data_IF_447671503999
#
_entry.id   IF_447671503999
#
_cell.length_a   1.000
_cell.length_b   1.000
_cell.length_c   1.000
_cell.angle_alpha   90.00
_cell.angle_beta   90.00
_cell.angle_gamma   90.00
#
_symmetry.space_group_name_H-M   'P 1'
#
loop_
_entity.id
_entity.type
_entity.pdbx_description
1 polymer ?
#
# COMPACT_ATOMS: atom_id res chain seq x y z
N UNK A 1 -10.20 -15.07 7.89
CA UNK A 1 -9.29 -14.20 8.09
C UNK A 1 -10.70 -13.11 7.85
N UNK A 2 -10.63 -11.89 8.78
CA UNK A 2 -11.35 -10.78 8.27
C UNK A 2 -9.89 -10.01 7.26
N UNK A 3 -10.59 -9.08 6.58
CA UNK A 3 -10.03 -8.65 5.55
C UNK A 3 -10.33 -7.10 4.78
N UNK A 4 -9.95 -5.69 5.13
CA UNK A 4 -10.67 -4.73 4.37
C UNK A 4 -10.51 -4.61 2.79
N UNK A 5 -11.61 -4.35 2.38
CA UNK A 5 -11.80 -4.10 0.66
C UNK A 5 -12.62 -2.78 0.39
N UNK A 6 -11.45 -2.42 -0.34
CA UNK A 6 -12.74 -1.08 -1.06
C UNK A 6 -13.43 -1.46 -2.13
N UNK A 7 -14.66 -1.32 -1.86
CA UNK A 7 -15.70 -1.17 -2.93
C UNK A 7 -16.92 -0.35 -3.01
N UNK A 8 -17.36 0.39 -4.24
CA UNK A 8 -17.82 1.50 -4.77
C UNK A 8 -17.87 2.79 -3.67
N UNK A 9 -17.09 2.94 -3.19
CA UNK A 9 -16.51 4.38 -2.43
C UNK A 9 -16.72 3.99 -0.67
N UNK A 10 -16.34 2.84 -0.15
CA UNK A 10 -16.62 2.50 0.86
C UNK A 10 -15.56 1.67 1.16
N UNK A 11 -15.01 1.78 2.38
CA UNK A 11 -14.60 0.70 2.86
C UNK A 11 -15.36 -0.55 3.46
N UNK A 12 -15.01 -1.98 3.34
CA UNK A 12 -15.85 -3.15 4.27
C UNK A 12 -14.96 -3.64 4.46
N UNK A 13 -15.24 -4.46 6.03
CA UNK A 13 -14.82 -5.76 6.10
C UNK A 13 -15.25 -7.23 5.93
N UNK A 14 -14.28 -7.92 5.02
CA UNK A 14 -14.97 -9.45 4.72
C UNK A 14 -14.22 -10.38 5.19
N UNK A 15 -14.99 -11.51 5.54
CA UNK A 15 -14.50 -12.56 6.27
C UNK A 15 -14.23 -13.29 4.97
N UNK A 16 -12.74 -13.43 4.48
CA UNK A 16 -11.96 -13.97 3.67
C UNK A 16 -10.76 -15.21 3.83
N UNK A 17 -10.93 -16.75 2.76
CA UNK A 17 -9.99 -17.70 3.73
C UNK A 17 -8.41 -17.11 3.74
N UNK A 18 -7.70 -17.91 4.59
CA UNK A 18 -6.22 -17.59 4.82
C UNK A 18 -5.56 -17.68 3.81
N UNK A 19 -4.26 -16.76 3.61
CA UNK A 19 -3.33 -17.13 2.33
C UNK A 19 -2.86 -18.38 2.35
N UNK A 20 -1.92 -18.90 1.75
CA UNK A 20 -0.95 -20.10 2.53
C UNK A 20 0.02 -19.00 1.88
N UNK A 21 1.40 -19.59 2.57
CA UNK A 21 2.68 -19.42 2.50
C UNK A 21 3.19 -20.19 1.25
N UNK A 22 4.11 -19.55 0.04
CA UNK A 22 4.85 -19.81 -0.96
C UNK A 22 6.07 -19.98 -0.51
N UNK A 23 7.35 -20.58 -1.42
CA UNK A 23 8.38 -20.85 -0.94
C UNK A 23 9.33 -19.64 -0.74
N UNK A 24 9.00 -18.92 -0.78
CA UNK A 24 9.42 -17.46 -0.93
C UNK A 24 8.99 -16.05 -0.21
N UNK A 25 8.02 -16.94 -0.04
CA UNK A 25 7.32 -15.58 1.49
C UNK A 25 6.84 -16.51 2.87
N UNK A 26 6.50 -15.12 3.64
CA UNK A 26 6.55 -14.89 5.03
C UNK A 26 5.08 -15.05 5.36
N UNK A 27 4.85 -16.08 6.13
CA UNK A 27 3.29 -15.65 6.55
C UNK A 27 3.13 -15.05 8.16
N UNK A 28 2.57 -14.14 7.95
CA UNK A 28 2.48 -12.84 9.24
C UNK A 28 0.72 -12.97 9.51
N UNK A 29 0.64 -12.86 11.13
CA UNK A 29 -0.45 -12.60 11.58
C UNK A 29 -0.10 -11.30 12.17
N UNK A 30 -0.71 -10.24 11.50
CA UNK A 30 -1.06 -8.27 11.62
C UNK A 30 -1.94 -8.14 13.02
N UNK A 31 -0.36 -7.52 13.94
CA UNK A 31 -0.99 -6.75 15.29
C UNK A 31 -1.25 -5.75 14.67
N UNK A 32 -0.90 -4.87 13.60
CA UNK A 32 -1.28 -3.47 13.06
C UNK A 32 -0.84 -3.12 12.16
N UNK A 33 -1.68 -2.99 11.71
CA UNK A 33 -1.63 -1.86 10.13
C UNK A 33 -1.65 -0.53 9.86
N UNK A 34 -1.25 0.13 9.11
CA UNK A 34 -1.20 1.65 9.08
C UNK A 34 -1.74 2.01 7.69
N UNK A 35 -3.15 2.62 8.20
CA UNK A 35 -3.64 3.56 6.98
C UNK A 35 -2.84 4.91 6.18
N UNK A 36 -2.54 4.62 5.46
CA UNK A 36 -2.26 6.33 4.61
C UNK A 36 -3.68 6.66 3.61
N UNK A 37 -3.56 8.02 4.79
CA UNK A 37 -4.70 8.46 4.61
C UNK A 37 -4.83 9.27 2.95
N UNK A 38 -3.82 9.89 2.58
CA UNK A 38 -3.71 10.20 1.04
C UNK A 38 -4.07 8.96 0.28
N UNK A 39 -3.07 7.93 0.01
CA UNK A 39 -3.41 6.92 -1.05
C UNK A 39 -4.37 6.33 -0.94
N UNK A 40 -5.29 5.99 0.22
CA UNK A 40 -6.09 4.94 0.03
C UNK A 40 -7.92 5.91 0.33
N UNK A 41 -7.44 6.95 0.55
CA UNK A 41 -8.84 7.81 0.56
C UNK A 41 -8.93 7.79 -1.07
N UNK A 42 -7.76 8.53 -1.71
CA UNK A 42 -7.62 8.57 -3.43
C UNK A 42 -8.31 7.01 -4.08
N UNK A 43 -8.01 5.99 -3.31
CA UNK A 43 -8.42 4.51 -3.87
C UNK A 43 -9.60 4.53 -3.31
N UNK A 44 -10.65 4.76 -2.43
CA UNK A 44 -11.71 5.42 -2.19
C UNK A 44 -12.82 6.15 -2.95
N UNK A 45 -11.89 7.38 -2.90
CA UNK A 45 -13.16 8.25 -4.43
C UNK A 45 -12.79 7.96 -5.72
N UNK A 46 -11.90 6.79 -6.25
CA UNK A 46 -11.78 6.16 -7.69
C UNK A 46 -12.69 5.56 -7.62
N UNK A 47 -13.26 4.69 -6.12
CA UNK A 47 -13.84 3.07 -6.53
C UNK A 47 -15.02 3.81 -6.51
N UNK A 48 -15.76 5.06 -5.90
CA UNK A 48 -16.98 5.84 -6.01
C UNK A 48 -17.60 6.47 -7.22
N UNK A 49 -16.48 6.86 -8.35
CA UNK A 49 -16.44 7.53 -9.27
C UNK A 49 -17.64 6.83 -10.28
N UNK A 50 -18.47 7.21 -11.56
CA UNK A 50 -18.97 6.51 -12.53
C UNK A 50 -18.20 6.38 -13.07
N UNK A 51 -18.38 4.70 -13.87
CA UNK A 51 -17.55 4.23 -15.21
C UNK A 51 -16.83 5.36 -16.01
N UNK A 52 -17.81 5.94 -16.58
CA UNK A 52 -17.39 6.83 -17.84
C UNK A 52 -16.65 7.63 -17.17
N UNK A 53 -16.82 8.46 -15.98
CA UNK A 53 -15.59 9.28 -15.59
C UNK A 53 -14.23 8.42 -15.02
N UNK A 54 -14.14 7.41 -14.76
CA UNK A 54 -13.01 6.43 -14.49
C UNK A 54 -12.39 6.28 -15.85
N UNK A 55 -13.07 6.15 -16.63
CA UNK A 55 -12.27 5.88 -18.21
C UNK A 55 -11.93 7.21 -19.12
N UNK A 56 -12.12 8.25 -18.63
CA UNK A 56 -11.52 9.36 -18.95
C UNK A 56 -10.72 10.21 -18.62
N UNK A 57 -10.28 9.71 -16.80
CA UNK A 57 -9.17 9.91 -16.17
C UNK A 57 -7.98 8.74 -16.39
N UNK A 58 -8.26 7.80 -16.33
CA UNK A 58 -7.36 6.59 -16.98
C UNK A 58 -7.62 6.23 -18.33
N UNK A 59 -6.79 6.88 -19.43
CA UNK A 59 -6.53 6.62 -21.09
C UNK A 59 -5.87 5.33 -21.07
N UNK A 60 -5.39 5.09 -20.30
CA UNK A 60 -4.63 4.10 -20.53
C UNK A 60 -5.32 2.35 -20.24
N UNK A 61 -5.90 2.74 -19.23
CA UNK A 61 -6.69 1.52 -18.42
C UNK A 61 -7.79 1.05 -19.66
N UNK A 62 -8.02 2.29 -20.17
CA UNK A 62 -9.35 2.35 -21.55
C UNK A 62 -8.85 1.63 -22.35
N UNK A 63 -7.57 1.97 -23.02
CA UNK A 63 -6.88 1.17 -24.07
C UNK A 63 -6.73 -0.33 -23.94
N UNK A 64 -6.22 -0.61 -22.38
CA UNK A 64 -6.11 -2.30 -21.85
C UNK A 64 -7.37 -2.69 -22.02
N UNK A 65 -8.38 -2.24 -22.29
CA UNK A 65 -9.98 -2.33 -22.32
C UNK A 65 -10.14 -2.94 -23.66
N UNK A 66 -10.07 -1.89 -24.31
CA UNK A 66 -9.80 -2.15 -25.73
C UNK A 66 -9.60 -3.23 -26.66
N UNK A 67 -7.86 -3.26 -26.18
CA UNK A 67 -7.10 -4.25 -26.31
C UNK A 67 -7.68 -5.72 -25.75
N UNK A 68 -8.34 -6.10 -24.74
CA UNK A 68 -9.28 -6.94 -24.60
C UNK A 68 -10.01 -7.28 -25.39
N UNK A 69 -11.41 -6.21 -25.42
CA UNK A 69 -11.97 -6.19 -26.27
C UNK A 69 -12.48 -6.81 -27.26
N UNK A 70 -11.28 -6.57 -28.35
CA UNK A 70 -10.39 -7.10 -29.86
C UNK A 70 -10.16 -8.26 -29.55
N UNK A 71 -9.27 -8.53 -28.07
CA UNK A 71 -8.52 -10.33 -28.20
C UNK A 71 -9.59 -11.14 -27.71
N UNK A 72 -10.88 -11.25 -27.27
CA UNK A 72 -11.39 -12.28 -26.26
C UNK A 72 -13.16 -11.70 -26.74
N UNK A 73 -13.30 -10.87 -27.02
CA UNK A 73 -14.80 -10.07 -27.74
C UNK A 73 -15.30 -9.53 -26.31
N UNK A 74 -16.41 -9.13 -26.55
CA UNK A 74 -17.55 -8.07 -25.44
C UNK A 74 -17.79 -9.21 -24.41
N UNK A 75 -18.90 -10.04 -24.38
CA UNK A 75 -19.05 -10.51 -23.55
C UNK A 75 -17.94 -10.94 -22.43
N UNK A 76 -16.99 -11.62 -22.68
CA UNK A 76 -16.01 -12.09 -21.94
C UNK A 76 -15.12 -10.39 -20.92
N UNK A 77 -15.33 -9.29 -21.63
CA UNK A 77 -14.44 -8.02 -20.98
C UNK A 77 -15.61 -7.71 -20.24
N UNK A 78 -16.94 -7.36 -20.53
CA UNK A 78 -18.06 -7.08 -19.66
C UNK A 78 -18.17 -7.96 -18.57
N UNK A 79 -17.81 -9.05 -18.53
CA UNK A 79 -18.14 -10.19 -17.26
C UNK A 79 -16.83 -10.01 -16.45
N UNK A 80 -15.27 -9.62 -16.92
CA UNK A 80 -14.27 -9.46 -16.22
C UNK A 80 -14.11 -8.34 -15.50
N UNK A 81 -14.61 -7.09 -16.29
CA UNK A 81 -14.90 -5.70 -15.66
C UNK A 81 -15.66 -5.64 -14.82
N UNK A 82 -17.01 -6.11 -14.66
CA UNK A 82 -18.32 -6.44 -13.22
C UNK A 82 -17.77 -7.37 -12.28
N UNK A 83 -16.96 -8.08 -12.61
CA UNK A 83 -16.29 -9.16 -11.20
C UNK A 83 -15.30 -8.64 -10.48
N UNK A 84 -14.35 -7.59 -11.67
CA UNK A 84 -13.51 -7.01 -10.93
C UNK A 84 -14.02 -6.17 -9.99
N UNK A 85 -14.97 -5.06 -10.42
CA UNK A 85 -15.84 -4.47 -9.43
C UNK A 85 -16.80 -4.65 -8.55
N UNK A 86 -17.47 -5.82 -8.62
CA UNK A 86 -17.97 -6.73 -7.57
C UNK A 86 -17.42 -6.99 -6.43
N UNK A 87 -15.79 -7.53 -6.33
CA UNK A 87 -15.35 -8.21 -5.85
C UNK A 87 -14.51 -7.29 -4.53
N UNK A 88 -14.92 -5.96 -4.74
CA UNK A 88 -13.54 -5.02 -4.10
C UNK A 88 -12.16 -5.13 -4.32
N UNK A 89 -11.29 -4.26 -3.82
CA UNK A 89 -10.15 -4.09 -4.01
C UNK A 89 -9.41 -4.38 -2.59
N UNK A 90 -8.37 -5.01 -2.46
CA UNK A 90 -7.84 -5.07 -0.54
C UNK A 90 -7.39 -3.77 -1.32
N UNK A 91 -7.18 -2.95 0.40
CA UNK A 91 -6.59 -2.15 0.81
C UNK A 91 -5.64 -2.30 1.73
N UNK A 92 -4.69 -0.98 1.92
CA UNK A 92 -3.36 -1.62 2.81
C UNK A 92 -2.24 -1.71 2.27
N UNK A 93 -1.37 -1.71 2.55
CA UNK A 93 0.17 -2.01 2.18
C UNK A 93 1.08 -1.80 3.28
N UNK A 94 1.03 -1.45 4.39
CA UNK A 94 2.23 -1.56 5.61
C UNK A 94 1.67 -2.14 6.64
N UNK A 95 2.04 -3.09 7.12
CA UNK A 95 1.72 -3.37 8.44
C UNK A 95 2.74 -4.31 9.33
N UNK A 96 2.56 -4.24 10.10
CA UNK A 96 3.56 -5.17 11.34
C UNK A 96 2.85 -6.54 12.15
N UNK A 97 3.48 -7.62 12.14
CA UNK A 97 3.05 -8.57 12.94
C UNK A 97 4.04 -9.13 13.49
N UNK A 98 3.36 -10.30 13.89
CA UNK A 98 4.32 -12.23 13.93
C UNK A 98 4.51 -12.68 12.93
N UNK A 99 5.71 -13.23 12.54
CA UNK A 99 5.69 -14.49 11.67
C UNK A 99 5.18 -15.55 12.01
N UNK A 100 4.18 -16.29 11.40
CA UNK A 100 3.65 -17.33 11.83
C UNK A 100 4.00 -18.73 10.79
N UNK A 101 4.75 -18.54 9.59
CA UNK A 101 5.09 -19.52 9.02
C UNK A 101 6.07 -18.94 7.76
N UNK A 102 7.11 -19.71 7.31
CA UNK A 102 8.14 -19.28 6.42
C UNK A 102 8.21 -20.24 5.40
N UNK A 103 8.37 -19.79 4.22
CA UNK A 103 8.38 -20.80 2.98
C UNK A 103 9.88 -21.06 3.03
N UNK A 104 9.96 -22.16 2.22
CA UNK A 104 11.09 -23.14 2.22
C UNK A 104 12.58 -22.12 1.99
N UNK A 105 12.39 -21.40 1.18
CA UNK A 105 13.88 -20.27 0.43
C UNK A 105 13.74 -19.42 1.34
N UNK A 106 13.47 -19.46 2.46
CA UNK A 106 13.24 -18.26 3.45
C UNK A 106 14.26 -19.10 4.45
N UNK A 107 15.75 -18.32 5.33
CA UNK A 107 16.36 -18.94 5.95
C UNK A 107 17.03 -17.91 7.12
N UNK A 108 16.63 -16.80 6.74
CA UNK A 108 16.91 -15.60 7.94
C UNK A 108 15.60 -15.17 8.68
N UNK A 109 14.30 -16.28 8.69
CA UNK A 109 13.74 -15.17 9.81
C UNK A 109 12.49 -16.82 10.10
N UNK A 110 12.19 -16.45 11.31
CA UNK A 110 11.38 -17.73 11.75
C UNK A 110 10.56 -17.71 12.39
N UNK A 111 9.33 -18.62 12.82
CA UNK A 111 7.91 -18.26 13.61
C UNK A 111 8.26 -17.73 14.68
N UNK A 112 7.53 -16.85 15.56
CA UNK A 112 7.80 -16.12 16.60
C UNK A 112 8.49 -14.97 16.26
N UNK A 113 9.22 -14.67 15.26
CA UNK A 113 9.86 -13.05 14.65
C UNK A 113 9.08 -12.13 14.54
N UNK A 114 9.25 -10.82 15.55
CA UNK A 114 8.81 -9.51 15.06
C UNK A 114 8.89 -9.32 13.57
N UNK A 115 8.26 -8.95 12.72
CA UNK A 115 8.38 -8.49 11.23
C UNK A 115 7.55 -7.31 10.70
N UNK A 116 8.08 -6.45 10.11
CA UNK A 116 7.38 -5.41 9.33
C UNK A 116 7.34 -5.21 8.00
N UNK A 117 6.11 -5.48 7.17
CA UNK A 117 5.89 -5.33 6.25
C UNK A 117 5.21 -4.79 5.00
N UNK A 118 5.63 -4.55 3.38
CA UNK A 118 5.19 -3.91 2.30
C UNK A 118 4.68 -4.47 1.65
N UNK A 119 4.11 -3.61 0.68
CA UNK A 119 3.88 -3.97 -0.48
C UNK A 119 2.29 -3.88 -0.56
N UNK A 120 1.86 -2.88 -1.57
CA UNK A 120 0.40 -2.68 -1.92
C UNK A 120 -0.24 -4.16 -2.89
N UNK A 121 -1.05 -4.90 -1.87
CA UNK A 121 -1.90 -6.23 -2.54
C UNK A 121 -1.17 -7.29 -1.83
N UNK A 122 0.03 -6.92 -1.30
CA UNK A 122 0.99 -8.05 -0.15
C UNK A 122 0.62 -8.05 1.26
N UNK A 123 1.09 -6.67 1.62
CA UNK A 123 0.57 -6.02 3.46
C UNK A 123 -0.41 -5.31 3.32
N UNK A 124 -1.58 -6.32 2.78
CA UNK A 124 -2.95 -5.64 2.92
C UNK A 124 -3.46 -5.67 4.42
N UNK A 125 -4.57 -4.82 4.56
CA UNK A 125 -5.37 -4.26 5.68
C UNK A 125 -6.15 -5.91 6.04
N UNK A 126 -5.31 -6.89 6.41
CA UNK A 126 -6.01 -8.37 7.18
C UNK A 126 -5.66 -9.08 7.97
N UNK A 127 -6.25 -9.39 8.98
CA UNK A 127 -6.02 -9.92 9.88
C UNK A 127 -4.30 -11.74 9.63
N UNK A 128 -4.19 -11.95 8.76
CA UNK A 128 -3.11 -12.68 7.94
C UNK A 128 -2.69 -12.27 7.07
N UNK A 129 -1.40 -12.36 6.60
CA UNK A 129 -1.01 -11.72 5.55
C UNK A 129 0.28 -12.55 4.59
N UNK A 130 0.62 -13.18 3.19
CA UNK A 130 1.44 -13.33 3.11
C UNK A 130 2.24 -12.71 2.06
N UNK A 131 3.50 -12.22 2.58
CA UNK A 131 4.40 -11.24 2.11
C UNK A 131 5.47 -11.93 1.68
N UNK A 132 6.06 -11.18 0.35
CA UNK A 132 7.39 -12.27 -0.33
C UNK A 132 8.73 -11.74 0.67
N UNK A 133 9.66 -12.27 0.73
CA UNK A 133 10.68 -12.11 1.72
C UNK A 133 10.99 -10.42 1.34
N UNK A 134 11.82 -10.40 0.38
CA UNK A 134 12.21 -8.73 0.35
C UNK A 134 11.20 -7.58 0.67
N UNK A 135 9.64 -8.34 0.80
CA UNK A 135 9.17 -6.95 1.43
C UNK A 135 8.93 -7.10 2.92
N UNK A 136 9.76 -7.88 3.82
CA UNK A 136 9.76 -8.22 5.14
C UNK A 136 10.85 -7.72 5.57
N UNK A 137 10.92 -7.11 6.53
CA UNK A 137 11.97 -6.95 7.53
C UNK A 137 11.91 -7.34 9.02
N UNK A 138 12.90 -7.38 10.21
CA UNK A 138 12.89 -7.94 11.31
C UNK A 138 12.99 -6.54 11.74
N UNK A 139 11.46 -6.72 12.62
CA UNK A 139 11.72 -5.45 13.77
C UNK A 139 12.51 -5.35 14.84
N UNK A 140 13.41 -4.42 14.97
CA UNK A 140 14.92 -4.18 16.38
C UNK A 140 14.00 -4.15 17.34
N UNK A 141 14.84 -4.45 17.92
CA UNK A 141 14.94 -4.39 19.69
C UNK A 141 14.54 -2.60 19.81
N UNK A 142 13.88 -2.32 20.59
CA UNK A 142 13.41 -1.03 21.08
C UNK A 142 12.45 0.00 20.11
N UNK A 143 11.74 -1.04 18.93
CA UNK A 143 10.49 -0.44 18.47
C UNK A 143 9.84 -1.25 18.03
N UNK A 144 8.47 -1.02 18.61
CA UNK A 144 6.90 -1.36 19.04
C UNK A 144 6.20 -1.99 17.74
N UNK A 145 5.49 -3.38 17.45
CA UNK A 145 4.90 -3.47 16.49
C UNK A 145 4.30 -2.21 15.85
N UNK A 146 3.29 -1.98 17.18
CA UNK A 146 3.10 -0.43 16.65
C UNK A 146 3.50 0.58 15.81
N UNK A 147 4.71 0.76 16.36
CA UNK A 147 5.49 1.87 15.73
C UNK A 147 5.60 1.22 14.19
N UNK A 148 6.38 0.05 14.08
CA UNK A 148 6.95 -0.64 13.05
C UNK A 148 5.77 -0.72 11.77
N UNK A 149 4.46 -0.88 12.21
CA UNK A 149 3.55 -0.64 11.26
C UNK A 149 3.50 0.65 9.76
N UNK A 150 4.19 1.73 10.60
CA UNK A 150 4.75 2.71 9.41
C UNK A 150 5.89 2.29 8.53
N UNK A 151 6.35 1.66 8.21
CA UNK A 151 7.40 1.08 7.97
C UNK A 151 7.73 1.20 6.34
N UNK A 152 6.55 0.97 6.48
CA UNK A 152 6.78 1.34 3.70
C UNK A 152 6.43 2.88 3.52
N UNK A 153 5.74 3.45 5.15
CA UNK A 153 5.98 4.52 4.67
C UNK A 153 6.89 5.84 5.07
N UNK A 154 7.53 5.23 6.26
CA UNK A 154 8.90 5.22 6.40
C UNK A 154 9.86 5.22 5.15
N UNK A 155 9.87 4.20 4.62
CA UNK A 155 10.74 3.65 3.16
C UNK A 155 10.82 4.57 2.41
N UNK A 156 9.19 4.90 2.42
CA UNK A 156 8.88 6.07 0.75
C UNK A 156 9.87 7.59 1.34
N UNK A 157 9.27 8.14 2.61
CA UNK A 157 9.95 9.12 2.71
C UNK A 157 11.79 9.08 2.63
N UNK A 158 12.10 8.50 3.45
CA UNK A 158 13.38 7.49 3.15
C UNK A 158 14.16 7.66 1.97
N UNK A 159 13.78 7.06 1.11
CA UNK A 159 13.78 7.22 -0.31
C UNK A 159 13.79 8.70 -0.95
N UNK A 160 12.87 9.19 -0.63
CA UNK A 160 12.67 10.97 -1.05
C UNK A 160 14.29 11.59 -0.89
N UNK A 161 14.47 11.47 0.74
CA UNK A 161 16.12 12.05 1.24
C UNK A 161 17.07 11.26 0.99
N UNK A 162 17.02 9.99 0.30
CA UNK A 162 18.24 9.54 -0.63
C UNK A 162 18.23 9.96 -2.02
N UNK A 163 17.48 10.16 -2.06
CA UNK A 163 17.45 10.81 -4.33
C UNK A 163 18.07 12.57 -3.52
N UNK A 164 17.26 12.97 -2.89
CA UNK A 164 17.92 14.81 -2.36
C UNK A 164 19.62 14.18 -2.39
N UNK A 165 19.83 13.50 -2.18
CA UNK A 165 21.06 12.79 -1.43
C UNK A 165 22.20 14.15 -0.41
N UNK A 166 20.90 14.72 0.55
CA UNK A 166 21.86 15.42 1.69
C UNK A 166 23.28 15.68 2.01
N UNK A 167 23.51 16.69 1.91
CA UNK A 167 24.87 17.05 2.49
C UNK A 167 24.69 17.45 3.87
N UNK A 168 25.86 17.14 5.05
CA UNK A 168 25.56 17.82 6.41
C UNK A 168 25.39 19.37 6.35
N UNK A 169 24.71 19.91 6.98
CA UNK A 169 24.51 21.43 6.73
C UNK A 169 23.66 22.25 5.78
N UNK A 170 23.65 21.42 4.73
CA UNK A 170 22.44 21.47 3.39
C UNK A 170 20.72 22.07 4.19
N UNK A 171 20.63 22.99 3.53
CA UNK A 171 18.79 23.95 4.28
C UNK A 171 18.26 23.12 2.65
N UNK A 172 16.96 22.45 3.74
CA UNK A 172 16.33 21.43 3.02
C UNK A 172 14.71 21.68 2.79
N UNK A 173 14.05 22.23 1.93
CA UNK A 173 12.72 22.64 2.24
C UNK A 173 11.75 21.20 1.85
N UNK A 174 10.40 20.99 2.92
CA UNK A 174 9.63 19.79 2.46
C UNK A 174 8.12 20.66 2.43
N UNK A 175 7.71 20.29 0.97
CA UNK A 175 6.47 21.37 0.64
C UNK A 175 5.42 19.69 0.79
N UNK A 176 4.46 20.28 1.71
CA UNK A 176 3.19 18.97 2.54
C UNK A 176 3.75 18.28 3.47
N UNK A 177 3.42 19.13 4.70
CA UNK A 177 3.65 18.22 6.10
C UNK A 177 2.62 17.39 6.41
N UNK A 178 2.25 16.50 5.64
CA UNK A 178 1.66 15.57 5.88
C UNK A 178 2.58 14.00 6.35
N UNK A 179 1.67 13.12 6.91
CA UNK A 179 2.57 11.96 6.75
C UNK A 179 3.50 11.35 6.01
N UNK A 180 4.02 11.06 4.90
CA UNK A 180 5.39 11.85 4.68
C UNK A 180 5.85 13.23 4.89
N UNK A 181 5.12 13.62 4.96
CA UNK A 181 6.44 14.92 5.02
C UNK A 181 6.94 14.98 6.34
N UNK A 182 5.91 14.80 7.62
CA UNK A 182 6.56 14.47 9.09
C UNK A 182 7.44 13.36 8.97
N UNK A 183 7.53 12.33 8.38
CA UNK A 183 9.04 11.36 9.00
C UNK A 183 9.99 12.04 7.51
N UNK A 184 9.34 12.81 6.78
CA UNK A 184 10.83 13.00 5.92
C UNK A 184 11.86 14.05 6.70
N UNK A 185 11.07 15.31 7.25
CA UNK A 185 11.59 16.22 8.41
C UNK A 185 12.13 15.71 8.93
N UNK A 186 11.66 14.41 9.84
CA UNK A 186 12.72 13.57 10.95
C UNK A 186 14.17 13.48 10.33
N UNK A 187 13.81 12.47 9.17
CA UNK A 187 14.94 11.58 8.37
C UNK A 187 15.70 12.96 8.48
N UNK A 188 15.76 14.24 7.63
CA UNK A 188 16.51 15.31 7.21
C UNK A 188 17.05 15.78 8.79
N UNK A 189 16.84 15.97 9.68
CA UNK A 189 17.31 16.24 10.95
C UNK A 189 18.31 15.09 11.32
N UNK A 190 17.73 14.06 11.17
CA UNK A 190 18.69 12.84 11.29
C UNK A 190 20.01 13.01 10.48
N UNK A 191 20.10 13.74 8.76
CA UNK A 191 21.00 13.16 8.20
C UNK A 191 21.49 14.84 8.50
N UNK A 192 21.53 15.48 9.47
CA UNK A 192 22.10 17.02 9.78
C UNK A 192 21.87 18.21 9.17
N UNK A 193 20.49 17.85 8.18
CA UNK A 193 20.07 19.03 7.28
C UNK A 193 19.74 20.11 8.48
N UNK A 194 19.52 21.29 7.69
CA UNK A 194 18.11 22.21 8.27
C UNK A 194 17.25 22.33 7.50
N UNK A 195 15.95 22.31 8.20
CA UNK A 195 14.50 21.96 7.28
C UNK A 195 13.67 23.08 7.81
N UNK A 196 13.29 23.46 6.69
CA UNK A 196 12.16 24.41 6.07
C UNK A 196 10.68 23.66 5.67
N UNK A 197 9.45 23.68 6.61
CA UNK A 197 8.40 23.24 6.14
C UNK A 197 7.42 23.88 5.70
N UNK A 198 6.71 23.73 4.64
CA UNK A 198 5.45 24.41 4.32
C UNK A 198 4.25 23.47 4.50
N UNK A 199 3.20 23.75 4.80
CA UNK A 199 1.67 23.03 4.49
C UNK A 199 0.66 24.24 4.75
N UNK A 200 -0.59 23.52 4.25
CA UNK A 200 -1.94 24.43 4.49
C UNK A 200 -2.21 24.13 6.17
N UNK A 201 -1.99 23.46 6.57
CA UNK A 201 -2.39 22.99 7.85
C UNK A 201 -1.74 23.65 9.16
N UNK A 202 -2.02 24.37 9.61
CA UNK A 202 -1.60 25.05 10.79
C UNK A 202 -1.15 23.86 11.68
N UNK A 203 -1.77 22.56 12.49
CA UNK A 203 -1.65 21.55 13.15
C UNK A 203 -0.15 20.83 12.95
N UNK A 204 -0.43 20.64 11.11
CA UNK A 204 0.49 20.12 10.65
C UNK A 204 2.06 20.61 10.40
N UNK A 205 1.67 22.10 10.74
CA UNK A 205 3.07 22.69 10.79
C UNK A 205 3.73 23.28 12.27
N UNK A 206 2.90 22.95 12.95
CA UNK A 206 3.16 23.29 14.46
C UNK A 206 3.92 21.67 14.64
N UNK A 207 3.62 20.71 14.56
CA UNK A 207 3.74 19.39 14.31
C UNK A 207 5.23 19.26 14.41
N UNK A 208 5.31 19.67 12.81
CA UNK A 208 6.76 19.57 12.04
C UNK A 208 8.02 20.24 12.80
N UNK A 209 7.49 21.49 13.53
CA UNK A 209 8.67 22.40 14.50
C UNK A 209 9.00 20.94 15.74
N UNK A 210 7.54 20.48 16.42
CA UNK A 210 8.28 20.10 17.60
C UNK A 210 9.00 18.76 16.88
N UNK A 211 8.63 18.37 15.74
CA UNK A 211 9.34 17.30 15.24
C UNK A 211 10.69 17.52 14.59
N UNK A 212 11.04 18.15 14.98
CA UNK A 212 12.61 19.37 14.54
C UNK A 212 12.71 20.27 13.40
N UNK A 213 12.00 20.01 12.65
CA UNK A 213 11.95 21.47 11.85
C UNK A 213 12.07 22.90 12.18
N UNK A 214 13.41 23.55 11.80
CA UNK A 214 14.21 24.54 12.52
C UNK A 214 13.09 25.88 11.74
N UNK A 215 12.10 25.34 10.79
CA UNK A 215 11.39 26.51 10.24
C UNK A 215 10.42 25.67 9.93
N UNK A 216 9.07 26.46 10.29
CA UNK A 216 8.29 25.31 9.76
C UNK A 216 6.69 26.67 8.92
N UNK A 217 5.86 26.70 8.33
CA UNK A 217 4.88 27.89 7.91
C UNK A 217 3.63 27.52 7.38
N UNK A 218 2.63 28.11 7.57
CA UNK A 218 1.49 27.87 7.00
C UNK A 218 1.51 28.86 5.63
N UNK A 219 1.38 27.73 4.33
CA UNK A 219 1.82 28.77 3.32
C UNK A 219 1.03 29.69 2.86
N UNK A 220 -0.13 29.95 2.95
CA UNK A 220 -1.16 30.93 2.84
C UNK A 220 -1.02 32.28 3.60
N UNK A 221 -0.38 32.09 4.97
CA UNK A 221 -0.23 33.25 5.48
C UNK A 221 1.31 33.99 5.12
N UNK A 222 2.12 33.28 4.51
CA UNK A 222 2.99 33.86 4.04
C UNK A 222 3.57 33.63 2.86
N UNK A 223 4.68 34.61 2.19
CA UNK A 223 4.80 34.41 1.00
C UNK A 223 6.36 33.46 0.90
N UNK A 224 6.02 32.58 0.44
CA UNK A 224 7.25 31.55 0.66
C UNK A 224 8.33 31.77 0.05
N UNK A 225 8.41 32.26 -0.91
CA UNK A 225 9.61 32.63 -1.37
C UNK A 225 10.52 33.41 -0.76
N UNK A 226 9.96 34.25 -0.11
CA UNK A 226 10.54 35.28 0.37
C UNK A 226 11.12 34.65 1.53
N UNK A 227 9.95 34.00 2.60
CA UNK A 227 10.70 33.05 3.91
C UNK A 227 11.84 32.36 3.47
N UNK A 228 11.36 31.48 2.39
CA UNK A 228 13.03 30.83 1.62
C UNK A 228 14.09 31.53 1.33
N UNK A 229 14.10 33.04 0.85
CA UNK A 229 15.32 33.24 0.91
C UNK A 229 15.97 34.35 1.65
N UNK A 230 14.69 34.53 2.86
CA UNK A 230 15.11 34.96 4.05
C UNK A 230 16.07 34.41 5.12
N UNK A 231 15.42 32.67 4.96
CA UNK A 231 16.57 31.67 6.11
C UNK A 231 17.60 30.88 5.20
N UNK A 232 18.07 31.61 3.82
CA UNK A 232 18.73 31.25 2.58
C UNK A 232 19.87 32.31 2.41
N UNK A 233 19.98 33.72 3.39
CA UNK A 233 20.79 34.48 2.56
C UNK A 233 20.58 34.79 1.29
N UNK A 234 19.18 35.19 0.40
CA UNK A 234 18.61 35.28 -0.41
C UNK A 234 19.09 34.05 -2.07
N UNK A 235 19.67 32.66 -1.39
CA UNK A 235 20.13 32.11 -2.28
C UNK A 235 19.37 30.95 -2.48
N UNK A 236 18.31 31.09 -1.67
CA UNK A 236 17.33 29.30 -1.60
C UNK A 236 17.47 28.01 -1.13
N UNK A 237 17.22 27.39 -0.87
CA UNK A 237 17.57 25.93 -0.22
C UNK A 237 18.42 24.93 -1.12
N UNK A 238 19.49 24.20 -0.73
CA UNK A 238 19.82 23.45 -1.37
C UNK A 238 19.11 22.50 -2.26
N UNK A 239 17.47 21.72 -1.43
CA UNK A 239 16.80 21.10 -2.02
C UNK A 239 15.38 21.14 -1.25
N UNK A 240 14.39 21.15 -2.22
CA UNK A 240 13.15 20.90 -2.16
C UNK A 240 12.75 19.68 -2.19
N UNK A 241 11.86 18.60 -1.00
CA UNK A 241 11.28 17.67 -1.12
C UNK A 241 9.73 17.95 -1.15
N UNK A 242 9.00 17.42 -2.35
CA UNK A 242 7.70 17.76 -2.66
C UNK A 242 6.93 16.50 -2.47
N UNK A 243 6.48 16.14 -0.55
CA UNK A 243 5.49 15.52 -0.12
C UNK A 243 3.86 15.55 -0.43
N UNK A 244 3.71 16.62 -0.68
CA UNK A 244 2.14 17.27 -0.88
C UNK A 244 1.57 16.07 -1.90
N UNK A 245 0.08 15.66 -2.29
CA UNK A 245 -0.86 15.43 -3.33
C UNK A 245 -2.15 16.33 -4.07
N UNK A 246 -1.30 16.88 -5.00
CA UNK A 246 -2.15 17.67 -5.98
C UNK A 246 -2.58 17.76 -6.87
N UNK A 247 -3.72 18.07 -8.14
CA UNK A 247 -3.62 17.83 -10.01
C UNK A 247 -2.99 19.15 -10.11
N UNK A 248 -2.47 20.34 -9.18
CA UNK A 248 -1.87 21.70 -9.81
C UNK A 248 -0.42 21.22 -9.91
N UNK A 249 0.29 22.16 -10.97
CA UNK A 249 1.75 22.04 -11.22
C UNK A 249 2.24 23.20 -10.05
N UNK A 250 0.94 23.81 -9.76
CA UNK A 250 1.96 25.31 -9.11
C UNK A 250 2.92 24.93 -8.04
N UNK A 251 3.02 23.62 -6.69
CA UNK A 251 3.48 23.44 -6.08
C UNK A 251 5.08 22.60 -6.43
N UNK A 252 4.92 22.36 -8.02
CA UNK A 252 6.31 22.33 -8.46
C UNK A 252 6.74 23.04 -9.01
N UNK A 253 6.25 24.55 -9.37
CA UNK A 253 6.97 25.87 -10.14
C UNK A 253 7.47 26.35 -8.89
N UNK A 254 6.95 26.22 -7.43
CA UNK A 254 7.08 27.14 -6.19
C UNK A 254 8.26 26.12 -5.34
N UNK A 255 8.21 24.94 -5.55
CA UNK A 255 9.62 24.27 -5.31
C UNK A 255 10.90 24.43 -6.33
N UNK A 256 10.89 25.00 -7.51
CA UNK A 256 11.88 25.30 -8.58
C UNK A 256 11.95 26.30 -8.10
N UNK A 257 11.22 27.49 -7.51
CA UNK A 257 11.26 29.26 -7.73
C UNK A 257 11.80 29.51 -6.24
N UNK A 258 12.06 28.35 -4.54
CA UNK A 258 12.67 28.35 -3.54
C UNK A 258 13.99 27.76 -3.48
N UNK A 259 14.30 26.73 -4.65
CA UNK A 259 15.88 25.73 -4.68
C UNK A 259 16.82 26.88 -5.32
N UNK A 260 17.57 26.96 -5.00
CA UNK A 260 18.65 27.74 -5.64
C UNK A 260 19.41 27.15 -6.82
N UNK A 261 20.26 28.37 -7.26
CA UNK A 261 20.97 27.44 -8.56
C UNK A 261 21.69 26.11 -8.26
N UNK A 262 21.83 25.28 -9.45
CA UNK A 262 22.55 23.79 -8.96
C UNK A 262 21.71 23.18 -7.48
N UNK A 263 20.19 23.25 -7.38
CA UNK A 263 20.14 22.34 -5.94
C UNK A 263 19.04 21.53 -6.68
N UNK A 264 18.45 20.53 -6.32
CA UNK A 264 17.49 19.30 -6.13
C UNK A 264 16.27 19.65 -6.14
N UNK A 265 15.34 19.41 -7.12
CA UNK A 265 13.75 19.63 -6.78
C UNK A 265 13.10 17.33 -6.65
N UNK A 266 12.72 17.46 -5.74
CA UNK A 266 12.48 15.36 -5.60
C UNK A 266 11.21 16.06 -5.29
N UNK A 267 10.01 15.11 -6.16
CA UNK A 267 8.59 14.73 -6.17
C UNK A 267 8.84 13.21 -5.34
N UNK A 268 7.97 13.23 -4.63
CA UNK A 268 7.73 11.66 -3.44
C UNK A 268 6.31 11.85 -4.02
N UNK A 269 5.47 12.69 -3.48
CA UNK A 269 3.99 12.82 -3.88
C UNK A 269 3.74 12.88 -4.86
N UNK A 270 2.17 13.08 -5.28
CA UNK A 270 1.37 12.62 -6.30
C UNK A 270 0.84 14.38 -6.97
N UNK A 271 1.54 15.11 -7.38
CA UNK A 271 1.56 16.55 -7.86
C UNK A 271 1.53 16.63 -9.99
N UNK A 272 0.72 17.24 -9.58
CA UNK A 272 1.24 17.73 -11.64
C UNK A 272 2.47 18.13 -12.06
N UNK A 273 2.79 18.04 -12.71
CA UNK A 273 4.74 17.87 -13.00
C UNK A 273 4.33 19.70 -13.83
N UNK A 274 3.63 19.97 -15.22
CA UNK A 274 3.42 21.11 -15.55
C UNK A 274 4.73 21.94 -15.85
N UNK A 275 6.54 20.72 -16.47
CA UNK A 275 7.57 21.60 -16.32
C UNK A 275 7.64 22.61 -17.10
N UNK A 276 7.80 23.88 -16.29
CA UNK A 276 8.44 25.10 -17.52
C UNK A 276 10.11 24.86 -17.58
N UNK A 277 10.58 25.07 -18.90
CA UNK A 277 11.70 25.38 -18.85
C UNK A 277 12.85 26.36 -18.34
N UNK A 278 12.04 27.78 -18.31
CA UNK A 278 13.02 28.53 -17.76
C UNK A 278 13.66 28.69 -16.46
N UNK A 279 12.75 27.99 -15.21
CA UNK A 279 13.48 27.62 -13.89
C UNK A 279 14.86 26.87 -13.99
N UNK A 280 14.38 25.56 -14.77
CA UNK A 280 15.26 24.72 -14.52
C UNK A 280 16.93 25.13 -16.09
N UNK A 281 16.50 26.31 -16.62
CA UNK A 281 17.46 26.64 -17.58
C UNK A 281 18.37 27.10 -16.86
N UNK A 282 17.40 28.18 -16.12
CA UNK A 282 18.52 29.35 -15.61
C UNK A 282 19.31 29.08 -14.28
N UNK A 283 18.80 28.38 -13.54
CA UNK A 283 19.21 27.67 -12.07
C UNK A 283 19.79 26.63 -12.40
N UNK A 284 19.86 25.79 -13.55
CA UNK A 284 20.28 24.50 -13.70
C UNK A 284 20.01 23.58 -13.00
N UNK A 285 18.26 23.68 -12.48
CA UNK A 285 18.09 22.32 -11.13
C UNK A 285 18.45 21.13 -11.75
N UNK A 286 18.24 20.35 -11.23
CA UNK A 286 18.14 18.55 -11.06
C UNK A 286 16.81 18.09 -10.38
N UNK A 287 16.06 17.80 -11.52
CA UNK A 287 14.77 17.54 -11.38
C UNK A 287 14.54 15.95 -10.92
N UNK A 288 14.53 15.25 -9.95
CA UNK A 288 14.73 13.63 -9.50
C UNK A 288 12.92 13.30 -9.38
N UNK A 289 12.61 12.05 -9.58
CA UNK A 289 11.45 11.61 -8.53
C UNK A 289 12.05 10.41 -8.18
N UNK A 290 11.45 10.43 -6.89
CA UNK A 290 11.02 9.12 -5.99
C UNK A 290 10.36 8.20 -6.41
N UNK A 291 11.12 6.98 -6.75
CA UNK A 291 9.96 5.45 -6.41
C UNK A 291 9.81 4.88 -5.78
N UNK A 292 8.29 4.91 -5.02
CA UNK A 292 7.99 4.94 -3.63
C UNK A 292 9.27 4.45 -2.77
N UNK A 293 9.29 3.35 -2.01
CA UNK A 293 10.26 3.15 -1.16
C UNK A 293 11.64 2.01 -1.48
N UNK A 294 11.83 2.51 -2.95
CA UNK A 294 12.93 2.65 -3.93
C UNK A 294 13.31 1.41 -4.61
N UNK A 295 15.08 1.32 -4.84
CA UNK A 295 15.45 -0.07 -5.76
C UNK A 295 14.60 -1.11 -5.08
N UNK A 296 14.38 -2.13 -6.08
CA UNK A 296 13.67 -3.13 -6.08
C UNK A 296 11.77 -3.16 -6.70
N UNK A 297 11.88 -2.07 -5.93
CA UNK A 297 10.21 -1.87 -6.62
C UNK A 297 9.85 -2.39 -8.50
N UNK A 298 8.81 -2.71 -8.76
CA UNK A 298 8.27 -3.35 -9.56
C UNK A 298 9.60 -4.31 -10.48
N UNK A 299 10.41 -4.67 -9.86
CA UNK A 299 11.06 -5.59 -10.37
C UNK A 299 11.24 -7.41 -9.76
N UNK A 300 9.84 -7.82 -10.43
CA UNK A 300 9.34 -9.18 -9.80
C UNK A 300 10.29 -10.36 -9.46
N UNK A 301 11.63 -10.37 -9.88
CA UNK A 301 13.02 -10.68 -9.29
C UNK A 301 13.10 -10.63 -7.94
N UNK A 302 13.16 -9.59 -7.71
CA UNK A 302 13.51 -9.05 -5.91
C UNK A 302 12.19 -8.83 -5.54
N UNK A 303 10.98 -8.67 -5.83
CA UNK A 303 9.92 -8.77 -5.19
C UNK A 303 8.95 -9.77 -4.92
N UNK A 304 9.23 -10.81 -5.51
CA UNK A 304 8.61 -11.91 -6.05
C UNK A 304 8.90 -13.67 -5.54
N UNK A 305 10.66 -13.57 -6.15
CA UNK A 305 11.33 -14.54 -5.89
C UNK A 305 12.33 -14.63 -5.02
N UNK A 306 12.47 -13.03 -4.39
CA UNK A 306 13.39 -12.98 -3.17
C UNK A 306 14.95 -13.09 -3.78
N UNK A 307 15.38 -12.45 -5.10
CA UNK A 307 16.71 -12.48 -5.83
C UNK A 307 16.96 -11.04 -5.30
N UNK A 308 17.44 -11.05 -4.15
CA UNK A 308 18.57 -9.26 -3.87
C UNK A 308 19.74 -8.97 -4.75
N UNK A 309 19.72 -8.01 -5.33
CA UNK A 309 20.73 -6.86 -5.72
C UNK A 309 21.95 -7.06 -5.33
N UNK A 310 23.41 -7.72 -6.16
CA UNK A 310 24.46 -7.12 -5.80
C UNK A 310 24.79 -5.88 -4.84
N UNK A 311 24.96 -6.39 -3.61
CA UNK A 311 24.80 -4.82 -2.52
C UNK A 311 25.85 -3.71 -2.81
N UNK A 312 27.11 -4.36 -3.51
CA UNK A 312 27.93 -3.16 -3.99
C UNK A 312 27.69 -2.46 -4.82
N UNK A 313 26.37 -2.85 -5.73
CA UNK A 313 26.19 -2.28 -6.82
C UNK A 313 24.31 -1.46 -6.43
N UNK A 314 23.84 -2.03 -5.85
CA UNK A 314 22.68 -1.64 -5.26
C UNK A 314 22.93 -1.52 -3.81
N UNK A 315 23.30 0.07 -3.17
CA UNK A 315 23.37 -0.69 -1.71
C UNK A 315 22.07 -0.44 -0.77
N UNK A 316 21.44 0.25 -1.72
CA UNK A 316 19.75 0.47 -1.06
C UNK A 316 18.70 0.05 -1.81
N UNK A 317 18.18 -1.02 -1.26
CA UNK A 317 17.12 -1.35 -1.88
C UNK A 317 15.72 -0.91 -0.82
N UNK A 318 14.72 -1.35 -1.16
CA UNK A 318 13.46 -1.48 -0.39
C UNK A 318 13.55 -1.54 1.26
N UNK A 319 14.08 -2.97 1.12
CA UNK A 319 14.23 -3.47 2.40
C UNK A 319 14.81 -2.84 3.48
N UNK A 320 16.13 -2.23 2.25
CA UNK A 320 17.24 -2.24 3.37
C UNK A 320 16.71 -0.41 3.50
N UNK A 321 15.64 0.24 3.17
CA UNK A 321 14.94 1.58 3.31
C UNK A 321 14.73 1.03 4.25
N UNK A 322 13.68 0.33 4.24
CA UNK A 322 12.72 -0.25 5.72
C UNK A 322 13.35 -0.57 6.75
N UNK A 323 14.58 -1.49 6.39
CA UNK A 323 15.21 -1.84 8.03
C UNK A 323 15.65 -0.32 8.38
N UNK A 324 16.49 0.04 7.91
CA UNK A 324 17.26 1.28 8.28
C UNK A 324 16.15 2.80 8.65
N UNK A 325 15.18 2.43 8.22
CA UNK A 325 14.36 3.35 8.95
C UNK A 325 13.77 2.79 10.49
N UNK A 326 13.45 1.32 10.67
CA UNK A 326 12.95 0.89 11.73
C UNK A 326 14.26 1.20 12.69
N UNK A 327 15.54 0.93 12.39
CA UNK A 327 16.64 1.46 13.05
C UNK A 327 16.71 2.94 13.95
N UNK A 328 16.00 3.33 13.03
CA UNK A 328 16.22 5.08 13.48
C UNK A 328 14.80 5.06 14.37
N UNK A 329 13.66 4.50 14.32
CA UNK A 329 13.07 4.47 15.23
C UNK A 329 12.84 3.86 16.55
N UNK A 330 14.07 2.56 16.52
CA UNK A 330 14.41 2.35 17.66
C UNK A 330 15.24 2.91 18.34
N UNK A 331 16.17 3.79 17.72
CA UNK A 331 17.33 4.59 18.21
C UNK A 331 16.28 6.25 18.89
N UNK A 332 14.96 5.99 18.88
CA UNK A 332 14.23 7.79 19.05
C UNK A 332 14.75 8.98 17.67
N UNK A 333 15.60 8.29 17.15
CA UNK A 333 15.63 9.40 15.80
C UNK A 333 14.06 9.81 15.29
N UNK A 334 13.49 9.17 15.46
CA UNK A 334 12.18 9.36 14.99
C UNK A 334 11.31 8.57 15.50
N UNK A 335 9.87 9.66 15.89
CA UNK A 335 9.41 9.57 16.49
C UNK A 335 7.84 9.15 16.18
N UNK A 336 7.63 8.25 15.79
CA UNK A 336 5.85 7.57 15.13
C UNK A 336 5.23 7.75 15.93
N UNK A 337 5.22 8.11 17.05
CA UNK A 337 3.78 7.95 18.10
C UNK A 337 3.45 9.03 17.90
N UNK A 338 4.06 10.63 18.07
CA UNK A 338 3.51 11.92 18.24
C UNK A 338 2.76 11.62 16.58
N UNK A 339 2.87 10.97 15.46
CA UNK A 339 1.79 11.09 13.77
C UNK A 339 1.01 10.46 14.16
N UNK A 340 0.84 8.94 14.68
CA UNK A 340 -0.64 8.23 14.94
C UNK A 340 -1.35 8.75 15.85
N UNK A 341 -2.43 9.47 16.22
CA UNK A 341 -3.89 10.16 16.12
C UNK A 341 -5.08 9.05 16.78
N UNK A 342 -5.16 8.29 15.98
CA UNK A 342 -6.24 7.43 15.79
C UNK A 342 -5.97 5.70 15.72
N UNK A 343 -6.64 4.72 16.89
CA UNK A 343 -6.13 3.54 16.25
C UNK A 343 -7.64 3.13 15.95
N UNK A 344 -8.05 2.00 15.33
CA UNK A 344 -9.47 1.64 15.37
C UNK A 344 -9.08 -0.28 15.37
N UNK A 345 -10.29 -1.41 16.29
CA UNK A 345 -9.81 -2.74 15.55
C UNK A 345 -10.61 -2.56 14.14
N UNK A 346 -9.95 -3.53 13.41
CA UNK A 346 -10.10 -4.07 12.12
C UNK A 346 -11.15 -3.96 12.04
N UNK A 347 -12.27 -4.86 12.96
CA UNK A 347 -13.90 -4.95 12.86
C UNK A 347 -14.52 -3.69 12.19
N UNK A 348 -13.88 -2.31 12.83
CA UNK A 348 -14.67 -0.52 12.49
C UNK A 348 -13.81 0.02 11.70
N UNK A 349 -12.58 -0.84 10.53
CA UNK A 349 -12.13 -0.38 9.57
C UNK A 349 -13.12 0.67 9.03
N UNK A 350 -14.42 0.25 8.60
CA UNK A 350 -15.73 1.38 7.52
C UNK A 350 -15.60 2.16 8.45
N UNK A 351 -15.80 2.46 9.63
CA UNK A 351 -16.03 3.42 10.92
C UNK A 351 -14.79 4.55 10.36
N UNK A 352 -13.47 4.21 10.47
CA UNK A 352 -12.09 4.97 10.59
C UNK A 352 -12.00 5.37 9.25
N UNK A 353 -12.55 4.72 7.62
CA UNK A 353 -12.63 5.44 6.64
C UNK A 353 -13.88 6.22 6.49
N UNK A 354 -15.12 6.46 6.95
CA UNK A 354 -16.23 7.36 6.89
C UNK A 354 -15.29 8.54 7.93
N UNK A 355 -14.46 8.23 8.74
CA UNK A 355 -14.14 9.50 9.83
C UNK A 355 -13.04 9.92 8.83
N UNK A 356 -11.86 9.44 8.33
CA UNK A 356 -11.22 10.15 7.21
C UNK A 356 -11.58 10.92 6.23
N UNK A 357 -12.95 10.55 5.61
CA UNK A 357 -13.84 11.18 4.48
C UNK A 357 -14.28 12.42 4.87
N UNK A 358 -15.29 12.59 6.18
CA UNK A 358 -16.28 13.33 6.64
C UNK A 358 -15.40 14.31 7.58
N UNK A 359 -14.46 14.00 8.47
CA UNK A 359 -13.93 14.96 9.53
C UNK A 359 -13.54 16.55 8.17
N UNK A 360 -13.27 17.51 9.24
CA UNK A 360 -12.76 18.53 9.17
C UNK A 360 -11.07 18.99 8.90
N UNK A 361 -10.89 18.20 9.99
CA UNK A 361 -9.79 17.96 10.39
C UNK A 361 -9.06 16.15 10.19
N UNK A 362 -8.57 16.02 9.39
CA UNK A 362 -7.94 14.54 8.87
C UNK A 362 -6.87 14.25 9.81
N UNK A 363 -6.76 13.38 10.63
CA UNK A 363 -5.26 12.36 11.71
C UNK A 363 -4.73 12.03 10.46
N UNK A 364 -3.31 12.40 10.72
CA UNK A 364 -2.23 12.19 10.25
C UNK A 364 -2.00 10.82 10.10
N UNK A 365 -2.11 9.91 10.87
CA UNK A 365 -1.45 8.43 10.90
C UNK A 365 -2.82 7.99 11.88
N UNK A 366 -3.23 6.88 10.89
CA UNK A 366 -4.86 5.89 11.37
C UNK A 366 -4.06 4.81 11.85
N UNK A 367 -4.29 3.94 12.70
CA UNK A 367 -4.11 2.58 13.02
C UNK A 367 -5.22 1.50 12.77
N UNK A 368 -4.87 0.74 12.41
CA UNK A 368 -6.07 -0.43 12.36
C UNK A 368 -5.17 -2.06 13.22
N UNK A 369 -5.83 -1.84 14.57
CA UNK A 369 -5.12 -3.22 15.13
C UNK A 369 -6.13 -4.02 15.15
N UNK A 370 -5.18 -5.34 15.30
CA UNK A 370 -5.88 -6.60 15.07
C UNK A 370 -5.90 -7.32 16.41
N UNK A 371 -6.98 -7.71 17.40
CA UNK A 371 -6.98 -8.65 18.65
C UNK A 371 -6.09 -9.94 18.32
N UNK A 372 -5.03 -10.16 18.95
CA UNK A 372 -4.07 -11.35 19.44
C UNK A 372 -4.77 -12.08 20.03
N UNK A 373 -5.81 -12.60 20.34
CA UNK A 373 -6.53 -14.18 20.84
C UNK A 373 -6.44 -14.71 20.17
N UNK A 374 -5.54 -15.68 21.24
CA UNK A 374 -5.04 -17.33 21.05
C UNK A 374 -6.28 -17.90 20.53
N UNK A 375 -7.31 -17.85 21.35
CA UNK A 375 -9.07 -18.36 20.88
C UNK A 375 -9.40 -18.20 19.28
N UNK A 376 -8.58 -17.41 19.04
CA UNK A 376 -8.96 -17.05 17.72
C UNK A 376 -8.25 -17.13 16.27
N UNK A 377 -6.91 -17.68 16.70
CA UNK A 377 -5.65 -18.33 16.62
C UNK A 377 -5.96 -19.52 14.80
N UNK A 378 -6.91 -20.63 15.26
CA UNK A 378 -7.06 -21.20 14.47
C UNK A 378 -8.24 -21.06 13.02
N UNK A 379 -9.07 -20.06 13.82
CA UNK A 379 -10.16 -19.64 12.85
C UNK A 379 -9.63 -18.24 11.88
N UNK A 380 -8.53 -17.67 12.23
CA UNK A 380 -7.88 -16.21 11.37
C UNK A 380 -6.94 -17.42 10.34
N UNK A 381 -6.17 -18.55 10.72
CA UNK A 381 -5.85 -19.16 8.91
C UNK A 381 -6.48 -19.98 8.70
N UNK A 382 -7.86 -20.46 9.06
CA UNK A 382 -9.03 -21.28 8.31
C UNK A 382 -8.69 -20.73 7.04
N UNK A 383 -8.85 -22.28 6.13
CA UNK A 383 -8.28 -21.72 4.47
C UNK A 383 -9.49 -21.81 3.59
N UNK A 384 -10.55 -22.33 4.40
CA UNK A 384 -12.08 -22.99 3.69
C UNK A 384 -13.10 -21.93 4.56
N UNK A 385 -13.81 -21.40 3.29
CA UNK A 385 -15.14 -20.40 4.00
C UNK A 385 -16.17 -21.17 3.55
N UNK A 386 -17.43 -21.46 3.98
CA UNK A 386 -18.60 -21.80 3.77
C UNK A 386 -19.92 -21.13 3.49
N UNK A 387 -20.00 -20.82 2.43
CA UNK A 387 -20.86 -19.89 2.13
C UNK A 387 -22.45 -20.57 1.65
N UNK A 388 -22.71 -21.91 1.63
CA UNK A 388 -24.09 -22.84 1.75
C UNK A 388 -23.94 -24.01 1.89
N UNK A 389 -24.58 -24.27 2.66
CA UNK A 389 -24.62 -26.00 3.47
C UNK A 389 -24.85 -26.64 1.76
N UNK A 390 -24.30 -27.76 2.36
CA UNK A 390 -24.06 -28.73 1.12
C UNK A 390 -25.68 -29.92 0.78
N UNK A 391 -26.11 -29.60 0.29
CA UNK A 391 -27.33 -30.66 -0.59
C UNK A 391 -27.23 -31.28 -1.65
N UNK A 392 -27.65 -32.54 -1.18
CA UNK A 392 -27.22 -33.73 -2.54
C UNK A 392 -28.42 -33.03 -3.70
N UNK A 393 -27.58 -32.52 -5.07
CA UNK A 393 -28.33 -32.69 -5.59
C UNK A 393 -29.07 -33.17 -7.26
N UNK A 394 -27.89 -34.43 -6.90
CA UNK A 394 -27.52 -35.51 -8.41
C UNK A 394 -27.07 -34.98 -9.60
N UNK A 395 -26.29 -33.72 -9.33
CA UNK A 395 -25.56 -33.04 -10.24
C UNK A 395 -24.06 -33.55 -10.07
N UNK A 396 -23.44 -33.68 -10.79
CA UNK A 396 -21.71 -33.74 -10.86
C UNK A 396 -21.31 -32.61 -10.29
N UNK A 397 -20.72 -32.40 -8.87
CA UNK A 397 -20.05 -31.17 -8.13
C UNK A 397 -18.57 -31.23 -8.54
N UNK A 398 -18.71 -30.42 -9.30
CA UNK A 398 -17.10 -29.68 -9.98
C UNK A 398 -16.59 -28.80 -8.78
N UNK A 399 -15.13 -28.71 -8.59
CA UNK A 399 -14.29 -28.25 -7.83
C UNK A 399 -13.34 -27.33 -8.72
N UNK A 400 -13.17 -25.64 -8.63
CA UNK A 400 -11.81 -25.41 -9.79
C UNK A 400 -11.19 -25.03 -9.04
N UNK A 401 -9.67 -25.48 -9.22
CA UNK A 401 -8.80 -24.67 -9.01
C UNK A 401 -8.45 -23.61 -10.24
N UNK A 402 -8.11 -22.42 -9.24
CA UNK A 402 -7.39 -21.17 -10.37
C UNK A 402 -8.82 -20.19 -10.64
N UNK A 403 -9.06 -19.84 -9.95
CA UNK A 403 -10.06 -17.96 -10.41
C UNK A 403 -9.34 -17.43 -11.04
N UNK A 404 -8.33 -17.61 -11.97
CA UNK A 404 -7.39 -16.40 -12.73
C UNK A 404 -8.62 -15.81 -13.98
N UNK A 405 -8.06 -14.76 -15.11
CA UNK A 405 -9.03 -14.35 -15.48
C UNK A 405 -9.73 -15.16 -16.90
N UNK A 406 -9.22 -16.36 -17.03
CA UNK A 406 -9.61 -17.41 -18.40
C UNK A 406 -10.52 -18.02 -17.40
N UNK A 407 -10.48 -18.65 -16.02
CA UNK A 407 -11.76 -19.23 -15.54
C UNK A 407 -12.88 -18.61 -15.49
N UNK A 408 -12.67 -17.34 -15.23
CA UNK A 408 -13.81 -16.31 -14.98
C UNK A 408 -14.59 -16.09 -16.23
N UNK A 409 -13.83 -15.90 -17.06
CA UNK A 409 -14.12 -15.74 -18.52
C UNK A 409 -14.81 -16.80 -19.64
N UNK A 410 -14.39 -17.85 -19.00
CA UNK A 410 -14.78 -18.89 -19.91
C UNK A 410 -15.04 -20.35 -19.21
N UNK A 411 -14.23 -20.76 -18.50
CA UNK A 411 -14.90 -21.90 -17.66
C UNK A 411 -16.26 -21.87 -17.09
N UNK A 412 -16.39 -21.58 -15.99
CA UNK A 412 -17.41 -20.50 -14.83
C UNK A 412 -18.30 -20.53 -15.64
N UNK A 413 -18.86 -19.88 -16.62
CA UNK A 413 -19.47 -19.23 -17.34
C UNK A 413 -20.39 -20.44 -17.94
N UNK A 414 -19.55 -21.66 -18.50
CA UNK A 414 -20.14 -22.52 -19.68
C UNK A 414 -20.66 -23.32 -18.36
N UNK A 415 -19.72 -23.35 -17.27
CA UNK A 415 -20.62 -24.28 -16.09
C UNK A 415 -21.89 -24.19 -15.18
N UNK A 416 -22.15 -22.52 -15.48
CA UNK A 416 -23.47 -22.22 -15.01
C UNK A 416 -24.53 -22.84 -16.49
N UNK A 417 -24.15 -22.40 -17.34
CA UNK A 417 -24.81 -23.07 -18.89
C UNK A 417 -25.50 -24.08 -18.52
N UNK A 418 -24.49 -25.07 -18.07
CA UNK A 418 -24.41 -26.61 -17.96
C UNK A 418 -24.83 -27.02 -16.30
N UNK A 419 -25.63 -26.06 -15.89
CA UNK A 419 -25.82 -25.99 -14.34
C UNK A 419 -27.09 -26.92 -14.40
N UNK A 420 -27.58 -27.59 -15.01
CA UNK A 420 -28.73 -28.85 -15.21
C UNK A 420 -27.85 -29.77 -14.81
N UNK A 421 -26.60 -30.11 -15.13
CA UNK A 421 -25.49 -31.32 -15.35
C UNK A 421 -24.30 -31.24 -14.18
N UNK A 422 -23.64 -30.12 -13.75
CA UNK A 422 -22.92 -29.63 -13.34
C UNK A 422 -23.25 -28.58 -11.83
N UNK A 423 -23.07 -29.06 -10.66
CA UNK A 423 -22.78 -28.12 -9.70
C UNK A 423 -21.73 -27.35 -9.17
N UNK A 424 -21.49 -26.26 -8.92
CA UNK A 424 -19.99 -25.65 -8.58
C UNK A 424 -20.05 -25.96 -7.11
N UNK A 425 -18.93 -27.09 -6.88
CA UNK A 425 -19.42 -27.31 -5.20
C UNK A 425 -18.35 -26.61 -4.58
N UNK A 426 -16.48 -26.10 -5.28
CA UNK A 426 -15.61 -25.03 -4.54
C UNK A 426 -15.02 -24.29 -5.35
N UNK A 427 -14.48 -22.90 -4.90
CA UNK A 427 -13.85 -22.44 -5.87
C UNK A 427 -12.45 -22.04 -5.31
N UNK A 428 -10.72 -22.53 -5.63
CA UNK A 428 -9.90 -22.23 -4.97
C UNK A 428 -9.22 -21.12 -5.91
N UNK A 429 -8.32 -20.29 -4.95
CA UNK A 429 -7.95 -19.38 -5.30
C UNK A 429 -6.50 -19.05 -4.70
N UNK A 430 -5.29 -18.91 -5.09
CA UNK A 430 -4.49 -18.09 -4.30
C UNK A 430 -4.87 -16.96 -3.23
N UNK A 431 -5.32 -16.15 -3.76
CA UNK A 431 -6.16 -15.12 -2.77
C UNK A 431 -7.90 -15.26 -1.88
N UNK A 432 -7.67 -15.16 -0.78
CA UNK A 432 -8.95 -15.49 0.21
C UNK A 432 -9.98 -14.47 -0.85
N UNK A 433 -10.05 -13.40 -0.95
CA UNK A 433 -10.64 -12.41 -1.43
C UNK A 433 -11.06 -12.98 -2.91
N UNK A 434 -9.94 -12.94 -3.86
CA UNK A 434 -10.17 -13.57 -5.53
C UNK A 434 -11.59 -15.23 -5.41
N UNK A 435 -10.88 -15.96 -4.04
CA UNK A 435 -11.79 -17.40 -4.02
C UNK A 435 -13.47 -16.75 -3.59
N UNK A 436 -13.22 -15.97 -2.55
CA UNK A 436 -14.39 -15.54 -2.26
C UNK A 436 -15.05 -14.90 -3.13
N UNK A 437 -15.16 -13.64 -3.57
CA UNK A 437 -15.72 -13.07 -4.86
C UNK A 437 -16.20 -14.23 -6.05
N UNK A 438 -15.21 -15.25 -6.49
CA UNK A 438 -15.57 -15.63 -7.60
C UNK A 438 -16.50 -16.41 -7.04
N UNK A 439 -16.42 -17.12 -6.13
CA UNK A 439 -17.72 -18.44 -5.48
C UNK A 439 -18.78 -17.27 -4.77
N UNK A 440 -19.17 -16.30 -4.80
CA UNK A 440 -20.42 -15.69 -4.53
C UNK A 440 -20.68 -15.47 -6.00
N UNK A 441 -20.22 -14.68 -7.09
CA UNK A 441 -20.21 -14.46 -7.83
C UNK A 441 -20.67 -15.90 -9.12
N UNK A 442 -20.08 -16.95 -9.00
CA UNK A 442 -20.65 -17.85 -9.67
C UNK A 442 -21.60 -18.98 -9.20
N UNK A 443 -21.72 -18.94 -7.42
CA UNK A 443 -22.64 -19.28 -6.59
C UNK A 443 -22.47 -20.34 -6.02
N UNK A 444 -20.81 -20.98 -6.00
CA UNK A 444 -20.49 -21.78 -5.07
C UNK A 444 -20.86 -22.48 -3.72
N UNK A 445 -20.58 -23.51 -3.28
CA UNK A 445 -21.11 -23.74 -2.06
C UNK A 445 -20.51 -23.24 -0.66
N UNK A 446 -18.63 -23.46 -1.81
CA UNK A 446 -17.75 -22.57 -0.31
C UNK A 446 -16.06 -22.01 -1.49
N UNK A 447 -15.38 -21.53 -0.41
CA UNK A 447 -14.24 -21.04 -0.91
C UNK A 447 -13.10 -21.26 -0.45
N UNK A 448 -11.86 -21.90 -1.14
CA UNK A 448 -10.43 -21.85 -0.05
C UNK A 448 -9.58 -21.42 -1.10
N UNK A 449 -8.50 -20.88 0.01
CA UNK A 449 -6.94 -20.92 -0.50
C UNK A 449 -6.00 -22.09 -0.76
N UNK A 450 -6.97 -23.23 -0.21
CA UNK A 450 -6.02 -24.53 -0.55
C UNK A 450 -6.63 -25.94 -1.07
N UNK A 451 -6.04 -25.96 -1.94
CA UNK A 451 -6.56 -27.03 -2.54
C UNK A 451 -6.98 -28.49 -2.10
N UNK A 452 -5.81 -28.67 -1.39
CA UNK A 452 -6.15 -29.52 -0.42
C UNK A 452 -6.87 -29.88 0.51
N UNK A 453 -7.84 -28.65 0.38
CA UNK A 453 -9.15 -28.98 1.40
C UNK A 453 -10.40 -29.25 -0.26
N UNK A 454 -10.24 -29.02 -1.31
CA UNK A 454 -11.08 -29.65 -2.25
C UNK A 454 -10.39 -31.09 -2.82
N UNK A 455 -9.23 -32.10 -2.48
CA UNK A 455 -9.20 -32.80 -2.73
C UNK A 455 -9.41 -34.05 -1.59
N UNK A 456 -9.60 -33.17 -0.22
CA UNK A 456 -10.24 -34.40 0.92
C UNK A 456 -11.67 -33.95 0.97
N UNK A 457 -12.59 -33.34 0.08
CA UNK A 457 -13.70 -33.38 0.26
C UNK A 457 -14.42 -34.79 -0.45
N UNK A 458 -15.19 -35.47 -0.26
CA UNK A 458 -15.43 -36.81 -0.76
C UNK A 458 -16.62 -36.35 -1.60
N UNK A 459 -17.41 -35.04 -1.20
CA UNK A 459 -18.72 -34.49 -2.16
C UNK A 459 -18.44 -34.15 -3.44
N UNK A 460 -17.06 -33.84 -3.73
CA UNK A 460 -16.44 -33.19 -5.08
C UNK A 460 -16.20 -34.60 -5.81
N UNK A 461 -17.06 -34.57 -7.25
CA UNK A 461 -16.69 -35.69 -7.66
C UNK A 461 -15.97 -35.36 -9.54
N UNK A 462 -15.61 -33.94 -9.46
CA UNK A 462 -14.28 -33.56 -10.46
C UNK A 462 -13.73 -32.31 -9.90
N UNK A 463 -12.37 -32.62 -10.15
CA UNK A 463 -11.89 -31.10 -10.05
C UNK A 463 -10.97 -31.04 -11.26
N UNK A 464 -10.88 -29.65 -11.68
CA UNK A 464 -10.90 -28.59 -12.81
C UNK A 464 -9.95 -27.66 -12.50
#
# INVERSE_FOLDING_TARGET
MKQVLIKKGHAIVEEVPAPLVDDNGVLVEVAYSLISVGTEMASVEQSGKPLARRALEQPEKVLKVVEHLRRQGLQKTVAKVRGQLEAGSPSGYSCSGTVIQVGRNVSDLKPGDWVACAGAGKANHAEIVMVPRNLVVKVPDGCTLREAASVTLGAIAMQGVRRADPRLGEIVAVIGLGLLGQLTVQLLKAAGCRVIGFDLDERRVVLARELGADHAFVSLEVDVQNEAKHLTDGYGVDSTIITAASQSDTIVQQAMEITRKKGRVVVVGAVGLGLKRSPFYEKELDFLISCSYGPGRYDGRYEEKGLDYPYAYVRWTENRNMAEYLRLVAEGKVNVRAIIEREYDVSHAPEAYEELKTATEKPLGVLLAYGVDESSYERKRGTKITLKPFKPTGKINVAVIGAGSFAKGTHLPNLQKLSDLYHLRAVVSATGSNAKATAQQFGADYCTTNYGDVLADETVDVVM
#
